data_IF_861708020512
#
_entry.id   IF_861708020512
#
_cell.length_a   1.000
_cell.length_b   1.000
_cell.length_c   1.000
_cell.angle_alpha   90.00
_cell.angle_beta   90.00
_cell.angle_gamma   90.00
#
_symmetry.space_group_name_H-M   'P 1'
#
loop_
_entity.id
_entity.type
_entity.pdbx_description
1 polymer ?
#
# COMPACT_ATOMS: atom_id res chain seq x y z
N UNK A 1 -6.66 18.71 -11.58
CA UNK A 1 -6.89 18.46 -9.51
C UNK A 1 -5.79 18.91 -8.59
N UNK A 2 -5.80 18.87 -7.97
CA UNK A 2 -4.94 19.75 -7.54
C UNK A 2 -3.45 18.56 -6.89
N UNK A 3 -3.33 17.51 -7.17
CA UNK A 3 -2.37 16.34 -7.61
C UNK A 3 -1.64 16.35 -8.58
N UNK A 4 -2.67 16.60 -9.91
CA UNK A 4 -1.82 16.56 -10.49
C UNK A 4 -0.76 18.01 -10.88
N UNK A 5 -0.97 18.75 -10.37
CA UNK A 5 -0.31 20.08 -9.91
C UNK A 5 1.26 19.75 -9.36
N UNK A 6 1.32 18.93 -8.52
CA UNK A 6 2.27 18.12 -7.55
C UNK A 6 3.31 17.13 -8.30
N UNK A 7 2.37 16.41 -9.53
CA UNK A 7 3.31 15.14 -10.63
C UNK A 7 4.47 15.81 -11.28
N UNK A 8 4.54 17.00 -11.32
CA UNK A 8 5.87 17.33 -11.60
C UNK A 8 7.14 17.50 -10.97
N UNK A 9 6.67 17.95 -9.13
CA UNK A 9 7.49 18.01 -8.27
C UNK A 9 8.18 16.76 -7.77
N UNK A 10 9.27 16.66 -7.90
CA UNK A 10 10.09 15.29 -7.56
C UNK A 10 10.25 14.87 -6.07
N UNK A 11 10.47 15.42 -5.24
CA UNK A 11 9.97 14.86 -3.84
C UNK A 11 8.51 14.37 -3.94
N UNK A 12 7.64 14.88 -4.40
CA UNK A 12 6.28 14.34 -4.32
C UNK A 12 6.68 13.28 -5.36
N UNK A 13 7.35 13.02 -6.49
CA UNK A 13 7.13 11.83 -7.16
C UNK A 13 7.95 10.51 -6.30
N UNK A 14 9.47 10.96 -6.24
CA UNK A 14 9.79 10.22 -4.82
C UNK A 14 8.69 9.30 -4.07
N UNK A 15 7.94 10.07 -2.98
CA UNK A 15 7.35 10.20 -2.36
C UNK A 15 6.08 9.01 -2.85
N UNK A 16 5.52 9.18 -4.31
CA UNK A 16 4.95 8.46 -4.61
C UNK A 16 4.93 6.93 -5.37
N UNK A 17 6.47 6.89 -5.58
CA UNK A 17 7.20 5.86 -6.18
C UNK A 17 7.28 4.78 -4.60
N UNK A 18 7.13 5.15 -3.41
CA UNK A 18 7.93 4.32 -2.68
C UNK A 18 6.49 2.86 -2.74
N UNK A 19 6.98 1.73 -2.38
CA UNK A 19 6.06 0.91 -2.36
C UNK A 19 5.53 0.58 -0.72
N UNK A 20 5.76 0.88 0.30
CA UNK A 20 5.99 1.04 1.57
C UNK A 20 6.08 2.33 2.28
N UNK A 21 5.52 2.48 3.26
CA UNK A 21 5.81 3.91 4.17
C UNK A 21 7.45 3.25 4.76
N UNK A 22 8.09 3.99 4.69
CA UNK A 22 9.75 3.57 5.71
C UNK A 22 9.25 4.08 7.10
N UNK A 23 10.54 2.82 7.98
CA UNK A 23 9.90 3.21 9.73
C UNK A 23 10.45 4.78 9.78
N UNK A 24 10.00 5.19 10.96
CA UNK A 24 10.48 6.80 11.22
C UNK A 24 9.56 7.32 10.70
N UNK A 25 8.85 7.21 9.74
CA UNK A 25 7.54 8.35 8.86
C UNK A 25 6.87 8.70 10.10
N UNK A 26 6.83 10.76 9.67
CA UNK A 26 5.91 11.30 10.77
C UNK A 26 4.55 11.10 10.88
N UNK A 27 4.05 10.94 11.80
CA UNK A 27 2.33 11.00 12.12
C UNK A 27 1.50 11.94 11.17
N UNK A 28 0.38 12.10 10.87
CA UNK A 28 -0.13 13.47 10.40
C UNK A 28 -0.30 14.58 11.34
N UNK A 29 -0.06 15.56 10.89
CA UNK A 29 -0.24 16.74 11.84
C UNK A 29 -1.39 16.72 12.04
N UNK A 30 -1.76 17.55 13.75
CA UNK A 30 -3.36 17.61 13.86
C UNK A 30 -3.40 19.13 13.89
N UNK A 31 -4.77 19.78 13.53
CA UNK A 31 -5.34 20.68 13.87
C UNK A 31 -5.66 21.19 15.46
N UNK A 32 -6.00 22.56 15.90
CA UNK A 32 -6.18 23.08 17.19
C UNK A 32 -7.50 21.85 18.11
N UNK A 33 -8.04 21.43 16.90
CA UNK A 33 -8.92 20.18 17.67
C UNK A 33 -8.40 18.81 17.79
N UNK A 34 -7.44 18.30 17.33
CA UNK A 34 -7.10 17.58 17.56
C UNK A 34 -7.51 16.65 16.01
N UNK A 35 -7.29 16.73 14.98
CA UNK A 35 -8.14 16.30 13.93
C UNK A 35 -7.03 16.33 12.83
N UNK A 36 -6.53 15.32 12.51
CA UNK A 36 -5.76 14.58 11.41
C UNK A 36 -5.88 15.52 10.18
N UNK A 37 -5.02 16.72 9.72
CA UNK A 37 -4.72 17.46 8.47
C UNK A 37 -3.82 16.56 7.48
N UNK A 38 -4.89 15.66 6.80
CA UNK A 38 -4.19 15.15 6.00
C UNK A 38 -3.80 16.09 4.24
N UNK A 39 -2.56 15.82 4.07
CA UNK A 39 -1.82 16.53 3.38
C UNK A 39 -2.33 16.61 1.93
N UNK A 40 -1.89 17.85 0.76
CA UNK A 40 -2.75 17.61 -0.89
C UNK A 40 -2.20 16.42 -1.46
N UNK A 41 -2.30 15.18 -2.05
CA UNK A 41 -1.80 14.72 -2.76
C UNK A 41 -1.25 13.18 -1.69
N UNK A 42 -1.79 13.26 -0.71
CA UNK A 42 -1.86 11.84 0.35
C UNK A 42 -2.37 10.58 -0.32
N UNK A 43 -1.36 9.55 -0.02
CA UNK A 43 -1.70 8.09 -0.96
C UNK A 43 -1.42 6.75 0.14
N UNK A 44 -0.50 7.40 1.27
CA UNK A 44 -0.49 6.49 2.19
C UNK A 44 -1.28 6.87 3.96
N UNK A 45 -1.74 5.78 4.29
CA UNK A 45 -2.03 5.91 5.64
C UNK A 45 -1.28 6.07 6.94
N UNK A 46 -0.95 7.02 7.66
CA UNK A 46 -0.14 6.97 8.84
C UNK A 46 -0.62 7.32 9.65
N UNK A 47 -2.12 6.53 9.92
CA UNK A 47 -2.31 6.74 11.46
C UNK A 47 -2.16 5.52 12.11
N UNK A 48 -2.14 5.76 13.57
CA UNK A 48 -1.14 4.72 14.09
C UNK A 48 -2.75 3.33 14.35
N UNK A 49 -2.43 2.03 14.38
CA UNK A 49 -3.25 1.46 14.21
C UNK A 49 -4.19 1.70 15.62
N UNK A 50 -3.67 2.03 16.63
CA UNK A 50 -4.55 1.74 18.13
C UNK A 50 -3.83 3.47 18.83
N UNK A 51 -4.42 4.24 19.90
CA UNK A 51 -4.30 5.12 20.35
C UNK A 51 -2.66 4.70 21.25
N UNK A 52 -2.34 5.33 20.65
CA UNK A 52 -0.89 5.75 21.53
C UNK A 52 0.37 4.54 20.97
N UNK A 53 -0.35 3.73 19.98
CA UNK A 53 0.99 3.00 19.16
C UNK A 53 1.51 3.75 18.29
N UNK A 54 3.03 3.07 18.21
CA UNK A 54 3.74 3.74 17.58
C UNK A 54 4.08 3.32 16.28
N UNK A 55 3.40 2.62 15.77
CA UNK A 55 3.35 1.64 14.51
C UNK A 55 2.35 2.22 14.05
N UNK A 56 2.52 2.85 12.31
CA UNK A 56 1.87 3.54 12.00
C UNK A 56 1.28 2.39 10.91
N UNK A 57 -0.35 2.92 10.25
CA UNK A 57 -1.07 1.66 9.12
C UNK A 57 0.31 1.59 7.73
N UNK A 58 0.33 2.49 7.05
CA UNK A 58 1.34 1.82 6.17
C UNK A 58 1.15 1.86 4.98
N UNK A 59 -0.44 1.44 4.75
CA UNK A 59 -1.25 1.14 3.56
C UNK A 59 -1.36 2.10 2.93
N UNK A 60 -1.16 2.03 1.43
CA UNK A 60 -0.87 2.47 0.25
C UNK A 60 -1.90 2.47 -0.49
N UNK A 61 -2.84 3.56 -1.35
CA UNK A 61 -3.58 3.76 -2.10
C UNK A 61 -3.46 4.55 -3.11
N UNK A 62 -4.30 4.74 -4.03
CA UNK A 62 -3.95 5.27 -5.36
C UNK A 62 -4.15 6.99 -5.21
N UNK A 63 -4.86 7.72 -4.50
CA UNK A 63 -5.56 8.88 -4.64
C UNK A 63 -5.76 8.96 -2.64
N UNK A 64 -5.83 10.38 -2.24
CA UNK A 64 -6.48 10.85 -1.36
C UNK A 64 -7.40 10.70 -0.96
N UNK A 65 -8.94 10.29 -1.77
CA UNK A 65 -10.31 10.12 -1.06
C UNK A 65 -10.42 8.50 -0.59
N UNK A 66 -9.43 7.50 -0.85
CA UNK A 66 -9.69 5.88 -0.34
C UNK A 66 -8.53 6.11 1.09
N UNK A 67 -7.69 6.91 1.02
CA UNK A 67 -6.97 7.47 2.28
C UNK A 67 -7.61 7.79 3.53
N UNK A 68 -8.52 8.72 3.17
CA UNK A 68 -9.75 9.37 3.91
C UNK A 68 -10.79 8.09 4.51
N UNK A 69 -11.58 7.62 3.19
CA UNK A 69 -12.57 6.36 3.70
C UNK A 69 -12.04 5.26 4.83
N UNK A 70 -10.59 5.08 4.51
CA UNK A 70 -9.71 4.22 5.03
C UNK A 70 -9.95 4.37 6.30
N UNK A 71 -9.02 5.94 6.73
CA UNK A 71 -9.03 6.43 7.99
C UNK A 71 -10.38 6.56 8.82
N UNK A 72 -12.06 6.50 8.61
CA UNK A 72 -13.02 6.96 9.09
C UNK A 72 -13.14 5.53 9.11
N UNK A 73 -12.68 4.34 8.28
CA UNK A 73 -13.52 3.46 8.61
C UNK A 73 -12.37 2.25 9.65
N UNK A 74 -11.36 1.87 9.61
CA UNK A 74 -9.94 1.50 9.86
C UNK A 74 -9.44 1.77 11.19
N UNK A 75 -9.50 3.40 11.59
CA UNK A 75 -9.16 4.28 12.26
C UNK A 75 -10.17 5.23 12.97
N UNK A 76 -10.89 4.12 13.83
CA UNK A 76 -12.27 5.30 14.69
C UNK A 76 -11.76 6.06 15.53
N UNK A 77 -11.11 5.50 16.21
CA UNK A 77 -10.07 6.75 17.42
C UNK A 77 -9.23 8.08 16.49
N UNK A 78 -9.40 8.10 15.41
CA UNK A 78 -8.72 9.35 14.70
C UNK A 78 -10.08 10.17 13.73
N UNK A 79 -9.90 11.58 14.57
CA UNK A 79 -11.13 12.25 13.89
C UNK A 79 -10.42 12.80 12.52
N UNK A 80 -10.67 12.94 11.45
CA UNK A 80 -9.75 13.73 10.30
C UNK A 80 -10.75 15.05 10.14
N UNK A 81 -9.84 15.62 9.67
CA UNK A 81 -10.42 17.36 9.68
C UNK A 81 -11.22 17.58 8.15
N UNK A 82 -12.38 18.21 8.17
CA UNK A 82 -12.92 19.01 7.30
C UNK A 82 -12.06 19.14 5.97
N UNK A 83 -12.26 18.54 5.35
CA UNK A 83 -12.05 19.19 3.42
C UNK A 83 -12.82 20.19 3.01
N UNK A 84 -12.52 21.45 2.99
CA UNK A 84 -13.01 21.88 2.06
C UNK A 84 -13.38 21.37 0.35
N UNK A 85 -13.88 21.45 -0.41
CA UNK A 85 -14.52 20.28 -1.12
C UNK A 85 -14.31 21.56 -2.17
N UNK A 86 -13.64 21.40 -3.46
CA UNK A 86 -13.36 22.47 -4.50
C UNK A 86 -11.73 22.34 -4.89
N UNK A 87 -11.72 23.50 -6.05
CA UNK A 87 -10.39 23.66 -6.11
C UNK A 87 -9.44 23.87 -4.54
N UNK A 88 -8.58 23.47 -4.68
CA UNK A 88 -7.64 23.52 -3.69
C UNK A 88 -6.66 24.81 -3.96
N UNK A 89 -6.56 25.89 -3.01
CA UNK A 89 -6.10 27.17 -3.11
C UNK A 89 -4.45 26.85 -3.40
N UNK A 90 -3.73 27.96 -3.64
CA UNK A 90 -2.58 28.33 -3.99
C UNK A 90 -1.75 27.97 -2.75
N UNK A 91 -2.73 28.39 -1.47
CA UNK A 91 -1.84 27.85 -0.21
C UNK A 91 -1.26 26.50 0.18
N UNK A 92 -2.81 25.94 -0.20
CA UNK A 92 -3.05 24.44 0.25
C UNK A 92 -1.96 23.69 -0.78
N UNK A 93 -1.41 24.02 -2.28
CA UNK A 93 -0.44 23.42 -2.73
C UNK A 93 1.26 23.82 -2.68
N UNK A 94 1.14 25.31 -2.37
CA UNK A 94 2.84 25.29 -1.28
C UNK A 94 2.70 24.68 0.13
N UNK A 95 1.97 24.45 0.66
CA UNK A 95 1.78 23.93 2.12
C UNK A 95 2.28 22.21 1.52
N UNK A 96 1.68 21.76 0.47
CA UNK A 96 2.07 20.41 0.18
C UNK A 96 3.48 20.08 -0.48
N UNK A 97 3.84 21.42 -0.98
CA UNK A 97 5.25 21.34 -1.14
C UNK A 97 6.15 20.74 -0.38
N UNK A 98 5.66 22.30 0.77
CA UNK A 98 6.91 22.24 1.52
C UNK A 98 6.83 20.86 2.60
N UNK A 99 5.54 20.59 2.99
CA UNK A 99 5.41 19.37 3.28
C UNK A 99 6.32 18.29 2.68
N UNK A 100 6.25 17.83 1.00
CA UNK A 100 7.05 16.54 0.83
C UNK A 100 8.01 16.77 0.63
N UNK A 101 9.12 18.64 0.85
CA UNK A 101 9.91 18.50 0.11
C UNK A 101 10.91 18.25 1.57
N UNK A 102 10.30 18.35 2.68
CA UNK A 102 10.72 18.16 4.31
C UNK A 102 11.02 16.32 4.73
N UNK A 103 9.63 15.72 3.94
CA UNK A 103 9.56 14.35 3.67
C UNK A 103 11.13 14.06 2.54
N UNK A 104 11.19 14.50 1.65
CA UNK A 104 12.42 13.95 0.67
C UNK A 104 13.46 14.32 1.04
N UNK A 105 13.70 15.80 1.92
CA UNK A 105 15.21 15.93 2.74
C UNK A 105 15.43 15.26 3.90
N UNK A 106 14.39 14.34 4.80
CA UNK A 106 15.00 14.06 5.96
C UNK A 106 15.23 12.12 6.00
N UNK A 107 14.32 11.74 4.61
CA UNK A 107 14.53 10.49 4.26
C UNK A 107 15.44 10.10 3.02
N UNK A 108 15.38 11.12 2.17
CA UNK A 108 16.31 10.91 1.02
C UNK A 108 17.78 11.20 1.02
N UNK A 109 18.08 11.99 1.75
CA UNK A 109 19.35 12.52 2.49
C UNK A 109 20.11 10.80 3.25
N UNK A 110 19.18 10.67 4.28
CA UNK A 110 20.34 9.35 5.16
C UNK A 110 20.64 7.78 4.16
N UNK A 111 20.17 7.59 2.78
CA UNK A 111 20.14 6.37 2.46
C UNK A 111 21.82 6.44 1.85
N UNK A 112 22.25 7.56 1.49
CA UNK A 112 23.27 7.95 0.79
C UNK A 112 25.04 8.14 1.76
N UNK A 113 24.70 8.05 2.89
CA UNK A 113 25.37 8.37 4.08
C UNK A 113 25.98 6.85 4.85
N UNK A 114 25.10 6.10 4.82
CA UNK A 114 24.89 4.51 5.56
C UNK A 114 25.80 3.56 5.54
N UNK A 115 26.43 3.74 4.01
CA UNK A 115 27.50 2.89 3.59
C UNK A 115 29.35 3.35 3.12
N UNK A 116 29.30 4.26 4.17
CA UNK A 116 30.98 4.43 4.36
C UNK A 116 31.40 3.58 5.28
N UNK A 117 31.68 2.04 5.55
CA UNK A 117 32.18 0.97 6.44
C UNK A 117 33.89 1.61 5.52
N UNK A 118 34.00 2.48 6.45
CA UNK A 118 35.92 2.61 6.05
C UNK A 118 36.59 1.05 5.40
N UNK A 119 36.27 0.95 3.95
CA UNK A 119 37.72 0.58 2.78
C UNK A 119 38.51 2.10 2.76
N UNK A 120 39.43 1.93 3.31
CA UNK A 120 41.17 2.17 2.85
C UNK A 120 41.18 1.75 1.41
N UNK A 121 41.19 2.43 0.16
CA UNK A 121 42.06 2.38 -0.96
C UNK A 121 41.86 3.58 -1.75
N UNK A 122 42.58 4.03 -1.75
CA UNK A 122 43.50 5.00 -2.77
C UNK A 122 42.93 6.21 -3.53
N UNK A 123 43.44 6.88 -3.45
CA UNK A 123 43.04 8.49 -3.93
C UNK A 123 43.18 8.05 -5.86
N UNK A 124 42.50 8.56 -7.31
CA UNK A 124 43.04 9.30 -8.50
C UNK A 124 41.54 10.19 -8.97
N UNK A 125 42.14 11.07 -9.21
CA UNK A 125 41.00 12.47 -10.30
C UNK A 125 42.08 12.43 -11.49
N UNK A 126 42.38 13.49 -11.78
CA UNK A 126 40.43 13.73 -12.53
C UNK A 126 40.42 13.52 -14.07
N UNK A 127 38.76 13.72 -14.94
CA UNK A 127 38.24 14.54 -15.63
C UNK A 127 38.20 14.13 -17.29
N UNK A 128 37.81 14.36 -18.18
CA UNK A 128 36.22 15.30 -18.35
C UNK A 128 35.74 15.14 -19.33
N UNK A 129 34.23 15.38 -18.99
CA UNK A 129 33.07 15.74 -20.30
C UNK A 129 32.82 15.04 -21.26
N UNK A 130 31.28 14.47 -21.20
CA UNK A 130 30.30 14.56 -22.14
C UNK A 130 28.84 14.82 -22.20
N UNK A 131 28.68 15.62 -22.63
CA UNK A 131 27.07 16.30 -23.24
C UNK A 131 26.14 15.03 -24.10
N UNK A 132 25.07 14.44 -23.72
CA UNK A 132 24.13 13.29 -24.09
C UNK A 132 22.55 14.05 -23.58
N UNK A 133 21.76 14.50 -24.77
CA UNK A 133 20.95 15.21 -24.65
C UNK A 133 20.04 14.02 -25.08
N UNK A 134 18.74 13.38 -23.97
CA UNK A 134 18.16 12.29 -23.73
C UNK A 134 16.67 12.69 -24.28
N UNK A 135 16.55 11.81 -25.68
CA UNK A 135 15.14 11.49 -26.44
C UNK A 135 14.30 10.52 -25.52
N UNK A 136 13.68 10.70 -24.65
CA UNK A 136 12.94 9.50 -24.25
C UNK A 136 11.62 8.84 -24.64
N UNK A 137 12.09 7.96 -25.68
CA UNK A 137 10.56 7.17 -25.76
C UNK A 137 9.76 6.77 -24.83
N UNK A 138 8.41 6.78 -24.42
CA UNK A 138 7.77 5.94 -23.90
C UNK A 138 7.68 4.91 -24.03
N UNK A 139 8.72 3.81 -23.58
CA UNK A 139 8.58 2.52 -23.54
C UNK A 139 7.62 2.17 -22.29
N UNK A 140 6.29 1.60 -23.15
CA UNK A 140 5.60 0.69 -22.35
C UNK A 140 6.46 -0.35 -21.60
N UNK A 141 6.22 -0.44 -20.41
CA UNK A 141 6.55 -1.30 -19.14
C UNK A 141 5.98 -2.57 -19.65
N UNK A 142 6.52 -3.46 -20.39
CA UNK A 142 5.95 -4.80 -20.40
C UNK A 142 6.15 -5.24 -18.83
N UNK A 143 4.33 -5.64 -18.08
CA UNK A 143 4.31 -6.22 -16.97
C UNK A 143 4.68 -7.58 -16.88
N UNK A 144 6.08 -7.87 -16.28
CA UNK A 144 6.57 -9.36 -16.10
C UNK A 144 4.96 -10.40 -16.25
N UNK A 145 4.58 -10.85 -16.53
CA UNK A 145 3.57 -11.76 -16.63
C UNK A 145 4.50 -12.93 -15.51
N UNK A 146 4.27 -12.82 -14.15
CA UNK A 146 4.59 -13.65 -12.70
C UNK A 146 4.12 -14.96 -13.78
N UNK A 147 5.15 -16.15 -13.68
CA UNK A 147 4.59 -17.44 -13.89
C UNK A 147 3.49 -17.97 -13.31
N UNK A 148 2.11 -18.22 -13.71
CA UNK A 148 1.12 -18.74 -13.39
C UNK A 148 1.39 -19.91 -12.29
N UNK A 149 1.04 -19.61 -11.11
CA UNK A 149 1.31 -20.79 -10.12
C UNK A 149 0.18 -21.98 -10.33
N UNK A 150 0.16 -23.30 -10.12
CA UNK A 150 -0.45 -24.18 -11.11
C UNK A 150 -1.54 -24.39 -9.77
N UNK A 151 -2.84 -24.21 -10.51
CA UNK A 151 -4.02 -24.27 -9.55
C UNK A 151 -4.14 -25.25 -8.62
N UNK A 152 -4.17 -24.91 -7.21
CA UNK A 152 -4.74 -25.84 -6.43
C UNK A 152 -6.14 -26.73 -6.83
N UNK A 153 -5.70 -28.19 -6.73
CA UNK A 153 -7.10 -29.26 -6.86
C UNK A 153 -8.31 -29.17 -5.72
N UNK A 154 -9.54 -28.78 -6.10
CA UNK A 154 -10.41 -28.42 -4.86
C UNK A 154 -10.74 -29.81 -4.33
N UNK A 155 -10.52 -29.52 -2.45
CA UNK A 155 -11.02 -30.73 -1.75
C UNK A 155 -12.16 -31.26 -1.71
N UNK A 156 -12.89 -32.14 -1.87
CA UNK A 156 -14.62 -32.86 -1.66
C UNK A 156 -14.14 -33.84 -0.79
N UNK A 157 -15.26 -33.74 0.36
CA UNK A 157 -15.78 -34.78 1.58
C UNK A 157 -15.46 -36.48 0.46
N UNK A 158 -14.97 -37.17 1.06
CA UNK A 158 -14.71 -38.73 0.44
C UNK A 158 -15.72 -39.48 0.80
N UNK A 159 -16.62 -38.91 2.17
CA UNK A 159 -17.18 -39.37 2.90
C UNK A 159 -18.46 -38.82 3.33
N UNK A 160 -19.62 -39.58 3.63
CA UNK A 160 -20.88 -38.32 4.10
C UNK A 160 -20.92 -38.40 5.41
N UNK A 161 -21.25 -37.24 6.52
CA UNK A 161 -21.53 -37.21 7.61
C UNK A 161 -23.15 -36.49 8.38
N UNK A 162 -23.83 -37.46 8.31
CA UNK A 162 -24.83 -36.82 8.42
C UNK A 162 -25.18 -35.59 9.65
N UNK A 163 -24.28 -35.96 10.93
CA UNK A 163 -24.52 -35.53 11.94
C UNK A 163 -23.83 -33.73 12.14
N UNK A 164 -22.58 -33.91 10.62
CA UNK A 164 -22.11 -32.72 10.67
C UNK A 164 -22.48 -32.12 9.50
N UNK A 165 -23.87 -32.60 8.58
CA UNK A 165 -24.60 -31.99 7.35
C UNK A 165 -23.71 -31.87 6.33
N UNK A 166 -22.47 -32.81 6.03
CA UNK A 166 -21.24 -32.99 5.19
C UNK A 166 -21.84 -34.13 3.94
N UNK A 167 -21.92 -34.25 2.75
CA UNK A 167 -22.22 -34.61 1.87
C UNK A 167 -20.99 -35.14 1.23
N UNK A 168 -20.44 -36.31 0.77
CA UNK A 168 -19.98 -36.94 -0.30
C UNK A 168 -20.10 -36.60 -1.38
N UNK A 169 -18.34 -35.65 -2.20
CA UNK A 169 -18.55 -35.14 -3.33
C UNK A 169 -18.39 -33.69 -3.22
N UNK A 170 -19.09 -33.23 -1.80
CA UNK A 170 -18.84 -31.57 -1.72
C UNK A 170 -18.11 -31.53 -1.62
N UNK A 171 -17.66 -29.71 -1.28
CA UNK A 171 -16.60 -28.86 -1.00
C UNK A 171 -16.09 -28.86 0.27
N UNK A 172 -15.10 -29.26 0.00
CA UNK A 172 -14.41 -29.28 1.84
C UNK A 172 -14.04 -27.54 2.10
N UNK A 173 -14.81 -26.84 2.31
CA UNK A 173 -14.53 -25.16 2.63
C UNK A 173 -13.04 -25.20 3.20
N UNK A 174 -12.79 -25.97 4.70
CA UNK A 174 -12.14 -26.09 5.83
C UNK A 174 -11.00 -26.62 5.55
N UNK A 175 -11.02 -27.91 4.17
CA UNK A 175 -9.42 -28.06 3.98
C UNK A 175 -9.07 -27.09 2.61
N UNK A 176 -10.18 -26.45 1.83
CA UNK A 176 -9.52 -25.07 1.10
C UNK A 176 -8.79 -24.05 1.86
N UNK A 177 -9.73 -23.80 3.03
CA UNK A 177 -8.58 -22.65 3.74
C UNK A 177 -7.33 -23.26 4.13
N UNK A 178 -6.94 -24.72 4.49
CA UNK A 178 -6.19 -25.03 4.94
C UNK A 178 -4.88 -25.37 3.98
N UNK A 179 -5.39 -25.35 2.88
CA UNK A 179 -4.30 -25.49 1.64
C UNK A 179 -4.23 -23.66 1.27
N UNK A 180 -4.65 -22.56 1.53
CA UNK A 180 -4.43 -21.37 1.76
C UNK A 180 -4.00 -20.66 2.28
N UNK A 181 -3.97 -20.93 3.53
CA UNK A 181 -2.97 -20.49 4.70
C UNK A 181 -1.75 -21.13 4.19
N UNK A 182 -1.60 -22.36 3.86
CA UNK A 182 -0.39 -23.28 3.96
C UNK A 182 0.26 -22.29 2.65
N UNK A 183 -0.56 -21.54 1.61
CA UNK A 183 0.38 -21.37 0.73
C UNK A 183 0.69 -20.27 0.75
N UNK A 184 0.38 -19.28 1.92
CA UNK A 184 0.44 -18.05 2.05
C UNK A 184 -0.82 -16.55 2.07
N UNK A 185 -1.53 -17.76 1.79
CA UNK A 185 -2.70 -16.33 1.57
C UNK A 185 -3.40 -16.37 2.22
N UNK A 186 -4.09 -14.97 2.26
CA UNK A 186 -4.70 -14.51 3.31
C UNK A 186 -6.46 -15.13 3.35
N UNK A 187 -7.07 -15.33 4.60
CA UNK A 187 -8.18 -15.70 4.63
C UNK A 187 -8.90 -15.08 5.84
N UNK A 188 -10.33 -14.36 5.91
CA UNK A 188 -10.65 -14.28 4.58
C UNK A 188 -10.28 -13.40 4.02
N UNK A 189 -10.64 -13.93 2.29
CA UNK A 189 -10.44 -12.89 1.52
C UNK A 189 -10.40 -11.30 1.74
N UNK A 190 -9.99 -10.13 1.19
CA UNK A 190 -10.41 -8.63 1.61
C UNK A 190 -11.64 -8.50 0.61
N UNK A 191 -12.60 -9.19 -0.57
CA UNK A 191 -13.28 -9.47 -1.04
C UNK A 191 -14.38 -10.27 0.46
N UNK A 192 -14.29 -11.31 0.72
CA UNK A 192 -14.75 -11.67 1.84
C UNK A 192 -14.98 -10.92 3.38
N UNK A 193 -14.01 -10.88 3.81
CA UNK A 193 -13.78 -9.04 4.71
C UNK A 193 -14.71 -8.14 4.51
N UNK A 194 -14.90 -7.28 3.43
CA UNK A 194 -15.49 -6.14 3.13
C UNK A 194 -16.98 -6.64 3.07
N UNK A 195 -17.39 -7.86 3.00
CA UNK A 195 -19.10 -8.42 3.02
C UNK A 195 -19.12 -8.78 4.26
N UNK A 196 -18.02 -8.71 5.35
CA UNK A 196 -18.49 -8.95 6.62
C UNK A 196 -18.77 -10.42 7.18
N UNK A 197 -17.77 -11.34 5.99
CA UNK A 197 -17.84 -12.73 6.51
C UNK A 197 -16.57 -12.51 7.35
N UNK A 198 -16.71 -13.56 8.02
CA UNK A 198 -14.98 -14.08 8.87
C UNK A 198 -14.64 -15.15 8.05
N UNK A 199 -15.20 -16.07 7.12
CA UNK A 199 -14.47 -16.97 6.70
C UNK A 199 -14.83 -16.89 5.23
N UNK A 200 -13.64 -16.98 4.00
CA UNK A 200 -14.36 -17.43 2.20
C UNK A 200 -15.02 -18.47 2.79
N UNK A 201 -15.45 -17.89 1.69
CA UNK A 201 -16.81 -19.04 1.36
C UNK A 201 -16.10 -19.54 -0.39
N UNK A 202 -15.33 -18.98 -1.22
CA UNK A 202 -15.00 -19.93 -2.27
C UNK A 202 -15.94 -20.09 -3.21
N UNK A 203 -17.02 -18.98 -3.07
CA UNK A 203 -17.69 -19.50 -3.95
C UNK A 203 -17.71 -18.54 -5.41
N UNK A 204 -18.77 -18.05 -5.92
CA UNK A 204 -18.30 -17.46 -7.29
C UNK A 204 -17.78 -15.73 -7.43
N UNK A 205 -18.02 -15.10 -6.18
CA UNK A 205 -17.00 -13.61 -5.88
C UNK A 205 -16.13 -13.51 -5.20
N UNK A 206 -15.17 -14.71 -4.58
CA UNK A 206 -14.62 -15.01 -3.61
C UNK A 206 -13.13 -15.24 -4.43
N UNK A 207 -12.50 -14.31 -4.41
CA UNK A 207 -10.73 -13.57 -4.67
C UNK A 207 -10.12 -15.25 -4.65
N UNK A 208 -10.23 -15.80 -3.59
CA UNK A 208 -9.80 -17.26 -3.47
C UNK A 208 -10.29 -18.04 -3.96
N UNK A 209 -11.23 -18.33 -4.54
CA UNK A 209 -12.03 -18.99 -5.81
C UNK A 209 -10.93 -19.27 -6.88
N UNK A 210 -10.27 -18.11 -7.20
CA UNK A 210 -8.99 -18.24 -8.74
C UNK A 210 -7.94 -19.09 -8.23
N UNK A 211 -7.68 -19.96 -7.32
CA UNK A 211 -6.31 -20.73 -6.59
C UNK A 211 -6.67 -22.45 -6.64
N UNK A 212 -8.20 -22.18 -7.22
CA UNK A 212 -8.85 -23.42 -6.98
C UNK A 212 -9.29 -23.48 -8.43
N UNK A 213 -9.02 -25.03 -9.19
CA UNK A 213 -9.22 -25.86 -10.37
C UNK A 213 -10.90 -26.68 -10.00
N UNK A 214 -12.19 -25.89 -9.89
CA UNK A 214 -13.36 -26.04 -10.52
C UNK A 214 -14.10 -27.04 -10.81
#
# INVERSE_FOLDING_TARGET
>A
MAADMLKGFVPFQWYIGLEKLPVGFPEYRTNTEGEYIIPTGEIFCRAPFEKGNTELCGKKFVERGPVMTHLKHFHAHTKVAKIQTGRSSATKLLEARAYYKDLYDRFHGRDHDSNMIDTCSTPHQPEPSGTATSQGSTQLKKLKTQPLKPLLQVPRYQISNAKKQQKKGEVNYNQCRRMLVKGGYQVPCEICRANGKGMCSVKENCANRLYFQF
#
